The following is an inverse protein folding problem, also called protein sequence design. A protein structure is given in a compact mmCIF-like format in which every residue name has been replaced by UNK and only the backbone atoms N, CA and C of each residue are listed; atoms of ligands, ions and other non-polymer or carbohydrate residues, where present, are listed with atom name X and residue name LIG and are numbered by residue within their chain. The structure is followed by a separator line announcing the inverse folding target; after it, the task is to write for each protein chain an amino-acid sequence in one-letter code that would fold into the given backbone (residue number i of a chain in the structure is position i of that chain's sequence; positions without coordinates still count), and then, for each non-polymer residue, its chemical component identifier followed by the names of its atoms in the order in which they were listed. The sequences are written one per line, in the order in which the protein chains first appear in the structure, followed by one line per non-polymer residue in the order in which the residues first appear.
data_IF_588253210017
#
_entry.id   IF_588253210017
#
_cell.length_a   1.000
_cell.length_b   1.000
_cell.length_c   1.000
_cell.angle_alpha   90.00
_cell.angle_beta   90.00
_cell.angle_gamma   90.00
#
_symmetry.space_group_name_H-M   'P 1'
#
loop_
_entity.id
_entity.type
_entity.pdbx_description
1 polymer ?
#
# COMPACT_ATOMS: atom_id res chain seq x y z
N UNK A 1 -44.37 -21.30 47.69
CA UNK A 1 -45.08 -20.09 46.97
C UNK A 1 -44.32 -19.87 46.26
N UNK A 2 -44.24 -20.27 45.27
CA UNK A 2 -43.04 -19.88 44.30
C UNK A 2 -43.71 -18.87 43.64
N UNK A 3 -42.92 -17.55 43.26
CA UNK A 3 -42.98 -16.31 42.47
C UNK A 3 -42.20 -16.83 40.70
N UNK A 4 -42.55 -16.68 39.67
CA UNK A 4 -41.84 -17.22 38.85
C UNK A 4 -42.00 -15.70 37.94
N UNK A 5 -40.35 -15.40 37.89
CA UNK A 5 -39.83 -13.97 37.47
C UNK A 5 -39.87 -14.54 35.40
N UNK A 6 -40.42 -14.06 34.81
CA UNK A 6 -40.43 -14.13 33.51
C UNK A 6 -39.37 -12.85 33.10
N UNK A 7 -38.32 -13.34 31.91
CA UNK A 7 -37.47 -12.31 31.58
C UNK A 7 -38.14 -11.22 30.51
N UNK A 8 -38.13 -10.25 30.29
CA UNK A 8 -38.53 -9.27 29.44
C UNK A 8 -38.81 -9.90 27.61
N UNK A 9 -39.56 -10.14 26.94
CA UNK A 9 -39.29 -10.58 25.35
C UNK A 9 -38.72 -9.38 24.81
N UNK A 10 -37.74 -10.47 24.10
CA UNK A 10 -37.03 -8.86 23.20
C UNK A 10 -38.20 -8.83 22.25
N UNK A 11 -38.65 -7.58 22.01
CA UNK A 11 -39.46 -6.85 20.96
C UNK A 11 -37.94 -6.81 19.69
N UNK A 12 -38.24 -7.78 18.64
CA UNK A 12 -37.60 -7.58 17.80
C UNK A 12 -38.57 -6.53 16.99
N UNK A 13 -37.91 -5.27 16.77
CA UNK A 13 -38.43 -3.97 16.07
C UNK A 13 -38.09 -4.18 14.83
N UNK A 14 -39.50 -4.93 13.71
CA UNK A 14 -39.37 -4.66 12.65
C UNK A 14 -39.51 -3.48 11.79
N UNK A 15 -38.40 -3.20 10.76
CA UNK A 15 -38.10 -2.04 10.34
C UNK A 15 -39.35 -1.25 9.74
N UNK A 16 -39.59 -0.03 9.41
CA UNK A 16 -40.40 0.48 9.17
C UNK A 16 -40.75 0.67 7.72
N UNK A 17 -42.29 -0.16 7.70
CA UNK A 17 -42.63 -0.77 6.23
C UNK A 17 -42.66 -0.11 5.13
N UNK A 18 -42.61 1.73 5.66
CA UNK A 18 -42.49 2.75 4.54
C UNK A 18 -41.58 3.49 4.15
N UNK A 19 -40.20 2.55 4.58
CA UNK A 19 -38.61 3.26 4.05
C UNK A 19 -38.81 2.35 3.18
N UNK A 20 -38.69 0.93 3.19
CA UNK A 20 -38.81 -0.24 2.24
C UNK A 20 -39.51 -0.39 1.36
N UNK A 21 -40.33 0.40 0.78
CA UNK A 21 -41.22 0.50 -0.65
C UNK A 21 -40.55 1.97 -1.18
N UNK A 22 -40.24 2.61 0.04
CA UNK A 22 -39.75 4.12 -0.92
C UNK A 22 -38.05 3.20 -1.99
N UNK A 23 -37.62 2.23 -0.91
CA UNK A 23 -36.00 2.04 -1.60
C UNK A 23 -36.37 0.84 -2.71
N UNK A 24 -37.66 -0.02 -2.84
CA UNK A 24 -37.84 -0.95 -3.70
C UNK A 24 -37.48 -0.04 -5.05
N UNK A 25 -38.81 0.88 -4.89
CA UNK A 25 -38.85 1.94 -6.10
C UNK A 25 -38.07 2.64 -6.40
N UNK A 26 -37.03 3.26 -6.13
CA UNK A 26 -35.63 3.67 -5.94
C UNK A 26 -35.01 3.19 -7.18
N UNK A 27 -35.04 1.55 -6.12
CA UNK A 27 -34.07 0.58 -7.06
C UNK A 27 -34.47 0.38 -8.35
N UNK A 28 -35.68 -0.07 -8.55
CA UNK A 28 -36.88 0.14 -9.80
C UNK A 28 -36.48 0.67 -10.46
N UNK A 29 -36.18 2.60 -10.34
CA UNK A 29 -35.89 3.40 -11.16
C UNK A 29 -34.48 3.90 -11.44
N UNK A 30 -33.70 3.06 -10.98
CA UNK A 30 -32.56 3.47 -11.40
C UNK A 30 -31.79 3.04 -12.74
N UNK A 31 -31.75 4.44 -13.48
CA UNK A 31 -30.94 3.88 -14.90
C UNK A 31 -30.39 3.03 -14.83
N UNK A 32 -30.30 2.18 -16.38
CA UNK A 32 -29.30 1.05 -16.56
C UNK A 32 -27.83 1.41 -16.83
N UNK A 33 -27.92 2.43 -17.31
CA UNK A 33 -26.61 3.63 -18.04
C UNK A 33 -26.02 4.48 -16.95
N UNK A 34 -24.98 4.54 -17.03
CA UNK A 34 -24.24 5.53 -16.47
C UNK A 34 -24.40 6.84 -16.88
N UNK A 35 -24.71 7.97 -15.52
CA UNK A 35 -25.22 9.31 -15.34
C UNK A 35 -24.29 10.03 -15.36
N UNK A 36 -24.23 11.64 -16.35
CA UNK A 36 -23.40 12.58 -15.69
C UNK A 36 -22.94 12.67 -14.82
N UNK A 37 -23.70 12.28 -13.76
CA UNK A 37 -23.25 12.56 -12.27
C UNK A 37 -22.19 11.55 -11.66
N UNK A 38 -22.77 10.11 -12.04
CA UNK A 38 -21.89 9.07 -11.60
C UNK A 38 -20.67 8.98 -12.79
N UNK A 39 -20.74 9.99 -13.91
CA UNK A 39 -19.41 9.72 -14.99
C UNK A 39 -19.02 10.81 -13.84
N UNK A 40 -19.04 11.99 -13.96
CA UNK A 40 -18.12 13.40 -13.02
C UNK A 40 -17.68 12.66 -11.51
N UNK A 41 -18.83 11.66 -11.13
CA UNK A 41 -17.75 11.42 -9.54
C UNK A 41 -16.49 10.31 -9.48
N UNK A 42 -16.67 9.23 -10.74
CA UNK A 42 -15.68 8.25 -11.33
C UNK A 42 -14.51 9.67 -11.68
N UNK A 43 -14.99 10.52 -12.60
CA UNK A 43 -13.70 11.32 -12.83
C UNK A 43 -12.75 12.09 -11.94
N UNK A 44 -13.57 12.24 -11.21
CA UNK A 44 -13.08 13.01 -9.55
C UNK A 44 -12.40 12.26 -8.73
N UNK A 45 -12.28 10.61 -9.04
CA UNK A 45 -11.70 10.07 -8.10
C UNK A 45 -10.47 9.88 -8.83
N UNK A 46 -9.91 9.90 -10.01
CA UNK A 46 -9.27 9.68 -10.87
C UNK A 46 -8.29 10.74 -11.21
N UNK A 47 -8.41 11.41 -10.79
CA UNK A 47 -7.71 12.73 -11.09
C UNK A 47 -6.74 12.62 -10.32
N UNK A 48 -5.02 12.97 -10.82
CA UNK A 48 -4.05 13.16 -9.80
C UNK A 48 -3.45 14.44 -9.04
N UNK A 49 -4.09 15.30 -10.18
CA UNK A 49 -3.51 17.01 -9.80
C UNK A 49 -4.16 17.68 -8.10
N UNK A 50 -3.40 17.74 -7.86
CA UNK A 50 -4.18 18.28 -6.65
C UNK A 50 -4.59 19.57 -6.28
N UNK A 51 -5.40 19.93 -5.75
CA UNK A 51 -5.94 21.50 -5.54
C UNK A 51 -5.44 21.93 -4.80
N UNK A 52 -5.36 23.64 -4.02
CA UNK A 52 -4.85 23.92 -3.68
C UNK A 52 -4.61 23.63 -2.07
N UNK A 53 -5.86 23.85 -1.70
CA UNK A 53 -5.89 23.20 -0.52
C UNK A 53 -5.57 21.63 0.02
N UNK A 54 -5.46 20.89 -1.24
CA UNK A 54 -4.58 19.54 -0.67
C UNK A 54 -3.15 19.69 -0.90
N UNK A 55 -2.87 20.32 -1.70
CA UNK A 55 -0.88 20.84 -1.55
C UNK A 55 -1.04 21.15 -0.21
N UNK A 56 -1.88 22.51 0.21
CA UNK A 56 -1.09 23.20 1.41
C UNK A 56 -1.15 22.60 2.76
N UNK A 57 -2.22 21.25 2.80
CA UNK A 57 -2.62 19.96 3.62
C UNK A 57 -1.08 19.05 3.69
N UNK A 58 -0.80 18.91 2.70
CA UNK A 58 0.46 18.00 2.39
C UNK A 58 1.22 18.31 2.82
N UNK A 59 1.79 19.64 2.39
CA UNK A 59 2.86 20.44 3.11
C UNK A 59 2.97 20.78 4.48
N UNK A 60 1.92 20.90 5.25
CA UNK A 60 1.85 21.33 6.48
C UNK A 60 1.77 20.23 7.04
N UNK A 61 2.88 19.89 8.09
CA UNK A 61 2.77 18.94 9.03
C UNK A 61 1.48 19.11 10.20
N UNK A 62 0.91 17.66 10.64
CA UNK A 62 0.46 17.96 11.73
C UNK A 62 1.07 18.45 13.65
N UNK A 63 2.50 18.33 13.44
CA UNK A 63 3.38 18.03 14.17
C UNK A 63 4.87 18.48 13.97
N UNK A 64 5.51 19.48 14.88
CA UNK A 64 7.10 19.69 14.70
C UNK A 64 7.86 18.59 15.61
N UNK A 65 8.91 18.02 14.98
CA UNK A 65 9.99 17.48 15.92
C UNK A 65 10.92 18.17 15.75
N UNK A 66 11.21 18.84 16.87
CA UNK A 66 12.65 20.03 16.31
C UNK A 66 13.79 19.19 16.92
N UNK A 67 13.95 18.35 17.98
CA UNK A 67 14.60 17.62 18.72
C UNK A 67 15.32 16.35 18.21
N UNK A 68 14.07 15.94 16.94
CA UNK A 68 14.86 14.67 15.98
C UNK A 68 16.16 15.20 15.37
N UNK A 69 17.25 14.61 15.62
CA UNK A 69 18.65 14.82 14.71
C UNK A 69 18.45 13.71 13.39
N UNK A 70 17.71 12.68 13.91
CA UNK A 70 18.06 11.59 12.69
C UNK A 70 16.63 10.94 11.90
N UNK A 71 16.79 11.06 11.22
CA UNK A 71 15.16 10.84 10.00
C UNK A 71 15.63 9.73 9.43
N UNK A 72 14.99 8.26 9.18
CA UNK A 72 15.07 7.13 8.82
C UNK A 72 13.25 6.94 8.32
N UNK A 73 13.56 6.35 6.93
CA UNK A 73 12.29 6.29 6.38
C UNK A 73 12.24 5.45 4.98
N UNK A 74 11.94 4.38 5.17
CA UNK A 74 12.40 3.02 4.51
C UNK A 74 11.31 2.28 3.79
N UNK A 75 10.43 2.78 4.75
CA UNK A 75 9.02 2.05 4.24
C UNK A 75 8.16 3.24 4.44
N UNK A 76 7.89 4.03 3.20
CA UNK A 76 6.25 4.87 2.90
C UNK A 76 6.29 5.07 1.72
N UNK A 77 4.69 5.69 1.05
CA UNK A 77 4.29 5.48 0.14
C UNK A 77 3.60 7.21 -0.45
N UNK A 78 3.90 7.49 -1.51
CA UNK A 78 3.70 8.66 -2.19
C UNK A 78 2.83 8.43 -2.48
N UNK A 79 1.99 7.80 -3.14
CA UNK A 79 0.22 7.82 -3.54
C UNK A 79 0.00 8.86 -4.22
N UNK A 80 1.02 9.52 -5.58
CA UNK A 80 0.33 10.33 -6.51
C UNK A 80 1.06 11.85 -5.87
N UNK A 81 1.51 12.27 -4.51
CA UNK A 81 1.36 13.37 -3.74
C UNK A 81 3.02 13.49 -4.41
N UNK A 82 3.35 14.76 -5.24
CA UNK A 82 4.13 15.20 -5.62
C UNK A 82 5.77 15.48 -4.30
N UNK A 83 6.89 14.74 -4.88
CA UNK A 83 8.26 14.68 -4.09
C UNK A 83 8.15 16.13 -3.36
N UNK A 84 8.28 17.19 -4.57
CA UNK A 84 8.61 18.57 -4.11
C UNK A 84 7.53 19.22 -2.80
N UNK A 85 6.43 18.46 -2.41
CA UNK A 85 5.47 19.06 -1.43
C UNK A 85 5.82 17.85 0.12
N UNK A 86 6.48 16.74 -0.54
CA UNK A 86 6.96 15.67 0.52
C UNK A 86 8.16 16.23 1.02
N UNK A 87 9.16 16.91 0.97
CA UNK A 87 10.35 17.60 0.57
C UNK A 87 10.02 18.59 1.76
N UNK A 88 8.74 19.38 1.39
CA UNK A 88 8.71 20.87 2.10
C UNK A 88 7.95 20.34 3.41
N UNK A 89 6.92 19.24 3.86
CA UNK A 89 6.58 18.51 4.76
C UNK A 89 7.66 18.38 5.28
N UNK A 90 8.61 17.38 4.85
CA UNK A 90 9.42 16.80 5.82
C UNK A 90 10.54 18.16 6.44
N UNK A 91 10.61 19.08 5.92
CA UNK A 91 11.39 20.78 6.09
C UNK A 91 11.04 20.91 6.92
N UNK A 92 9.71 21.05 7.14
CA UNK A 92 9.16 21.24 8.39
C UNK A 92 8.96 21.26 9.83
N UNK A 93 8.56 19.29 9.27
CA UNK A 93 8.49 18.73 10.33
C UNK A 93 9.88 18.46 11.40
N UNK A 94 10.95 17.94 10.61
CA UNK A 94 12.02 17.85 11.04
C UNK A 94 12.83 18.80 10.82
N UNK A 95 13.02 20.29 11.48
CA UNK A 95 13.95 21.48 11.00
C UNK A 95 15.55 21.57 11.41
N UNK A 96 15.34 20.47 12.54
CA UNK A 96 16.97 19.93 13.38
C UNK A 96 17.63 18.98 12.95
N UNK A 97 16.47 18.02 12.00
CA UNK A 97 17.81 16.92 11.17
C UNK A 97 19.08 17.18 10.81
N UNK A 98 19.45 16.41 10.77
CA UNK A 98 21.46 16.40 10.79
C UNK A 98 21.70 15.22 10.17
N UNK A 99 21.30 14.23 9.67
CA UNK A 99 21.42 12.84 9.40
C UNK A 99 20.17 12.05 8.72
N UNK A 100 20.36 11.55 7.86
CA UNK A 100 18.91 11.62 6.78
C UNK A 100 18.97 10.00 5.75
N UNK A 101 18.04 8.80 5.78
CA UNK A 101 18.21 8.14 5.08
C UNK A 101 16.55 7.93 4.59
N UNK A 102 15.89 8.25 3.12
CA UNK A 102 14.94 8.35 2.76
C UNK A 102 14.93 7.73 1.97
N UNK A 103 14.03 6.39 1.24
CA UNK A 103 14.23 5.66 0.14
C UNK A 103 12.19 5.39 0.17
N UNK A 104 11.55 6.12 -0.77
CA UNK A 104 10.51 5.60 -1.39
C UNK A 104 10.25 4.56 -1.74
N UNK A 105 8.90 3.96 -0.90
CA UNK A 105 8.38 2.38 -1.50
C UNK A 105 6.95 2.74 -2.44
N UNK A 106 7.00 2.26 -3.41
CA UNK A 106 5.59 2.00 -3.58
C UNK A 106 5.60 0.71 -4.25
N UNK A 107 4.06 0.02 -4.27
CA UNK A 107 4.10 -0.86 -4.73
C UNK A 107 4.29 -1.63 -6.20
N UNK A 108 5.33 -2.34 -6.61
CA UNK A 108 5.46 -2.90 -7.65
C UNK A 108 6.28 -1.87 -8.68
N UNK A 109 6.56 -0.87 -8.18
CA UNK A 109 7.06 0.71 -8.45
C UNK A 109 8.62 1.07 -8.02
N UNK A 110 9.85 1.32 -9.18
CA UNK A 110 10.60 2.16 -8.59
C UNK A 110 10.54 3.67 -8.41
N UNK A 111 10.69 3.72 -6.80
CA UNK A 111 9.99 5.47 -7.03
C UNK A 111 11.84 6.02 -6.27
N UNK A 112 12.30 6.96 -6.65
CA UNK A 112 13.46 7.47 -6.71
C UNK A 112 13.10 8.88 -5.03
N UNK A 113 14.18 9.38 -4.11
CA UNK A 113 14.55 10.56 -3.67
C UNK A 113 15.80 10.27 -3.52
N UNK A 114 16.56 11.41 -3.40
CA UNK A 114 18.04 12.10 -3.46
C UNK A 114 19.20 10.96 -3.46
N UNK A 115 18.94 10.52 -4.71
CA UNK A 115 20.05 9.01 -4.93
C UNK A 115 19.94 7.94 -4.94
N UNK A 116 18.31 7.70 -4.05
CA UNK A 116 18.43 6.54 -3.28
C UNK A 116 16.67 6.05 -4.36
N UNK A 117 16.51 4.47 -4.90
CA UNK A 117 15.69 4.28 -5.57
C UNK A 117 15.03 3.12 -4.54
N UNK A 118 13.64 2.91 -4.49
CA UNK A 118 12.78 2.05 -3.45
C UNK A 118 11.84 1.44 -4.20
N UNK A 119 11.35 -0.09 -3.93
CA UNK A 119 10.00 -0.30 -4.24
C UNK A 119 9.61 -1.55 -3.09
N UNK A 120 8.36 -2.04 -2.92
CA UNK A 120 8.10 -2.62 -1.98
C UNK A 120 7.34 -3.90 -3.63
N UNK A 121 7.50 -4.78 -3.05
CA UNK A 121 7.44 -5.83 -4.46
C UNK A 121 6.33 -6.94 -3.51
N UNK A 122 5.40 -7.26 -4.29
CA UNK A 122 4.16 -8.60 -3.51
C UNK A 122 5.16 -9.56 -4.36
N UNK A 123 5.66 -10.40 -3.62
CA UNK A 123 6.13 -12.21 -4.15
C UNK A 123 5.26 -13.28 -3.64
N UNK A 124 5.39 -14.44 -4.10
CA UNK A 124 5.15 -16.08 -3.45
C UNK A 124 6.14 -16.49 -2.39
N UNK A 125 6.05 -16.73 -1.30
CA UNK A 125 6.23 -17.55 -0.69
C UNK A 125 6.07 -19.19 -0.70
N UNK A 126 6.73 -19.83 -1.41
CA UNK A 126 6.26 -21.29 -1.36
C UNK A 126 6.63 -22.12 -1.05
N UNK A 127 7.45 -21.77 0.49
CA UNK A 127 7.37 -22.34 1.74
C UNK A 127 6.53 -22.52 2.82
N UNK A 128 5.41 -21.53 2.36
CA UNK A 128 4.19 -21.05 2.79
C UNK A 128 3.17 -20.82 2.60
N UNK A 129 3.11 -21.26 0.91
CA UNK A 129 1.79 -21.22 0.40
C UNK A 129 1.16 -19.74 0.34
N UNK A 130 1.54 -18.79 0.66
CA UNK A 130 1.15 -17.46 1.27
C UNK A 130 1.74 -16.02 0.18
N UNK A 131 1.39 -15.20 -0.29
CA UNK A 131 1.53 -14.01 -0.88
C UNK A 131 2.41 -13.15 0.58
N UNK A 132 3.65 -12.99 -0.15
CA UNK A 132 4.70 -11.95 1.28
C UNK A 132 5.32 -10.72 0.12
N UNK A 133 5.59 -9.67 1.14
CA UNK A 133 6.21 -8.62 0.59
C UNK A 133 7.84 -8.46 1.02
N UNK A 134 7.97 -7.81 -0.34
CA UNK A 134 10.00 -7.05 0.42
C UNK A 134 9.92 -5.91 -0.40
N UNK A 135 10.82 -5.05 0.53
CA UNK A 135 11.44 -4.01 0.55
C UNK A 135 12.48 -3.86 -0.70
N UNK A 136 13.07 -3.19 -1.61
CA UNK A 136 13.91 -3.41 -2.40
C UNK A 136 14.52 -2.18 -2.10
N UNK A 137 16.11 -2.06 -1.98
CA UNK A 137 16.70 -0.25 -1.86
C UNK A 137 17.72 -0.73 -2.85
N UNK A 138 18.40 0.30 -3.83
CA UNK A 138 19.56 0.59 -4.59
C UNK A 138 19.70 1.89 -4.56
N UNK A 139 20.87 2.30 -4.59
CA UNK A 139 21.32 3.68 -5.25
C UNK A 139 20.71 3.50 -6.79
N UNK A 140 20.69 4.30 -7.11
CA UNK A 140 19.11 5.12 -8.27
C UNK A 140 20.48 4.77 -9.51
N UNK A 141 21.37 4.95 -9.46
CA UNK A 141 22.25 4.90 -11.13
C UNK A 141 22.36 3.37 -11.00
N UNK A 142 22.19 2.77 -9.84
CA UNK A 142 21.91 1.05 -10.31
C UNK A 142 21.04 0.45 -11.08
N UNK A 143 19.74 1.19 -11.08
CA UNK A 143 18.51 0.91 -11.43
C UNK A 143 18.12 2.21 -12.31
N UNK A 144 18.56 3.00 -12.48
CA UNK A 144 18.51 4.14 -13.59
C UNK A 144 18.09 3.32 -15.31
N UNK A 145 17.57 4.11 -15.88
CA UNK A 145 17.05 3.60 -17.39
C UNK A 145 17.98 4.47 -18.15
N UNK A 146 18.99 3.98 -18.74
CA UNK A 146 19.82 4.60 -19.40
C UNK A 146 19.61 5.79 -21.19
N UNK A 147 18.15 5.95 -21.27
CA UNK A 147 17.59 6.84 -21.75
C UNK A 147 17.88 7.87 -21.13
N UNK A 148 18.26 8.46 -20.13
CA UNK A 148 17.88 9.69 -19.10
C UNK A 148 19.36 10.85 -19.41
N UNK A 149 20.18 10.73 -20.55
CA UNK A 149 21.25 11.50 -20.80
C UNK A 149 21.26 11.60 -22.22
N UNK A 150 20.30 12.63 -22.47
CA UNK A 150 19.90 13.73 -23.21
C UNK A 150 20.37 15.34 -22.41
N UNK A 151 22.14 15.28 -21.98
CA UNK A 151 22.40 16.60 -22.30
C UNK A 151 23.36 16.68 -23.34
N UNK A 152 22.33 17.54 -23.80
CA UNK A 152 23.04 18.01 -25.38
C UNK A 152 23.88 19.04 -25.41
N UNK A 153 25.70 18.51 -25.47
CA UNK A 153 26.33 19.84 -25.73
C UNK A 153 26.03 20.02 -26.68
N UNK A 154 26.32 20.74 -27.29
CA UNK A 154 26.77 21.73 -29.19
C UNK A 154 27.67 21.14 -29.48
N UNK A 155 27.68 19.89 -30.28
CA UNK A 155 28.33 19.12 -30.57
C UNK A 155 29.22 19.87 -31.89
N UNK A 156 30.12 20.56 -32.75
CA UNK A 156 30.52 21.06 -33.70
C UNK A 156 30.31 20.14 -34.83
N UNK A 157 29.95 20.77 -35.99
CA UNK A 157 29.73 20.24 -36.93
C UNK A 157 30.71 19.77 -37.92
N UNK A 158 31.06 18.67 -37.84
CA UNK A 158 32.17 17.84 -38.42
C UNK A 158 32.30 16.59 -37.81
N UNK A 159 32.00 16.47 -36.56
CA UNK A 159 32.67 15.60 -35.37
C UNK A 159 31.94 13.92 -35.89
N UNK A 160 33.04 12.80 -36.15
CA UNK A 160 31.78 11.32 -36.39
C UNK A 160 31.15 11.06 -35.20
N UNK A 161 30.20 10.57 -35.18
CA UNK A 161 28.73 10.53 -33.47
C UNK A 161 30.10 9.29 -33.38
N UNK A 162 30.24 9.53 -31.69
CA UNK A 162 30.71 8.18 -31.17
C UNK A 162 29.95 6.86 -31.20
N UNK A 163 30.15 5.77 -31.22
CA UNK A 163 29.76 4.83 -31.36
C UNK A 163 29.05 4.60 -30.00
N UNK A 164 27.59 4.96 -30.19
CA UNK A 164 26.30 4.15 -28.87
C UNK A 164 26.87 3.21 -29.04
N UNK A 165 27.58 2.67 -27.82
CA UNK A 165 27.14 1.23 -27.45
C UNK A 165 26.52 0.97 -26.64
N UNK A 166 25.02 0.85 -26.80
CA UNK A 166 24.24 0.37 -26.01
C UNK A 166 24.16 -0.59 -24.82
N UNK A 167 24.57 0.34 -23.73
CA UNK A 167 24.70 -0.48 -22.40
C UNK A 167 23.11 -0.58 -22.05
N UNK A 168 23.05 -2.27 -21.97
CA UNK A 168 21.53 -2.17 -21.95
C UNK A 168 21.09 -1.71 -20.38
N UNK A 169 19.79 -1.63 -20.05
CA UNK A 169 19.05 -2.06 -19.14
C UNK A 169 19.76 -2.52 -17.91
N UNK A 170 20.23 -2.08 -17.31
CA UNK A 170 21.02 -2.99 -16.08
C UNK A 170 20.08 -3.87 -15.55
N UNK A 171 19.17 -2.96 -15.39
CA UNK A 171 17.53 -3.93 -14.76
C UNK A 171 16.68 -3.81 -14.72
N UNK A 172 16.93 -4.36 -16.60
CA UNK A 172 15.30 -4.63 -17.34
C UNK A 172 14.59 -5.97 -17.27
N UNK A 173 15.70 -7.04 -16.09
CA UNK A 173 14.99 -8.07 -15.41
C UNK A 173 13.88 -7.77 -14.47
N UNK A 174 14.43 -6.99 -13.23
CA UNK A 174 13.65 -6.35 -12.08
C UNK A 174 12.49 -5.99 -12.83
N UNK A 175 12.48 -4.54 -13.72
CA UNK A 175 11.83 -3.87 -14.36
C UNK A 175 10.51 -4.48 -14.71
N UNK A 176 11.02 -6.22 -15.94
CA UNK A 176 9.76 -6.88 -16.32
C UNK A 176 9.22 -7.40 -14.98
N UNK A 177 9.83 -7.86 -14.15
CA UNK A 177 9.52 -8.53 -13.00
C UNK A 177 8.15 -7.68 -12.39
N UNK A 178 8.64 -6.47 -11.90
CA UNK A 178 7.65 -5.39 -11.65
C UNK A 178 6.39 -5.12 -12.36
N UNK A 179 6.76 -5.10 -13.77
CA UNK A 179 5.48 -4.79 -14.50
C UNK A 179 4.17 -6.11 -14.31
N UNK A 180 5.02 -7.52 -14.69
CA UNK A 180 4.59 -8.42 -14.58
C UNK A 180 3.46 -8.52 -13.44
N UNK A 181 4.02 -8.67 -12.14
CA UNK A 181 3.39 -8.18 -11.45
C UNK A 181 2.51 -7.23 -10.64
N UNK A 182 2.59 -5.96 -11.52
CA UNK A 182 1.36 -4.55 -11.26
C UNK A 182 0.16 -5.24 -12.00
N UNK A 183 0.47 -5.41 -13.42
CA UNK A 183 -0.37 -6.01 -14.15
C UNK A 183 -1.35 -7.06 -13.72
N UNK A 184 -0.80 -8.34 -13.05
CA UNK A 184 -1.22 -9.39 -12.18
C UNK A 184 -2.52 -8.31 -11.16
N UNK A 185 -1.75 -7.88 -10.54
CA UNK A 185 -2.41 -6.99 -8.96
C UNK A 185 -3.66 -6.33 -9.66
N UNK A 186 -3.70 -5.31 -10.72
CA UNK A 186 -4.58 -4.91 -11.26
C UNK A 186 -5.74 -5.97 -11.42
N UNK A 187 -5.50 -7.01 -12.10
CA UNK A 187 -6.21 -8.10 -12.60
C UNK A 187 -7.31 -8.54 -11.33
N UNK A 188 -6.78 -8.41 -10.25
CA UNK A 188 -7.83 -8.47 -8.79
C UNK A 188 -9.04 -7.46 -9.37
N UNK A 189 -8.69 -6.19 -9.08
CA UNK A 189 -10.40 -5.45 -9.61
C UNK A 189 -11.67 -5.77 -10.11
N UNK A 190 -10.63 -6.26 -11.73
CA UNK A 190 -11.52 -6.81 -12.39
C UNK A 190 -12.67 -8.06 -12.17
N UNK A 191 -11.61 -8.88 -11.32
CA UNK A 191 -12.07 -10.11 -10.77
C UNK A 191 -13.30 -9.88 -9.93
N UNK A 192 -12.59 -8.94 -9.28
CA UNK A 192 -13.59 -8.66 -7.68
C UNK A 192 -15.00 -8.07 -8.68
N UNK A 193 -14.96 -6.96 -9.76
CA UNK A 193 -15.94 -5.98 -10.12
C UNK A 193 -16.90 -7.38 -11.05
N UNK A 194 -16.09 -8.25 -11.49
CA UNK A 194 -16.72 -9.25 -12.23
C UNK A 194 -17.87 -10.22 -11.23
N UNK A 195 -17.08 -10.85 -10.41
CA UNK A 195 -17.49 -11.30 -9.22
C UNK A 195 -19.14 -11.02 -8.42
N UNK A 196 -19.11 -9.03 -8.68
CA UNK A 196 -20.41 -8.78 -8.28
C UNK A 196 -21.40 -8.77 -9.03
N UNK A 197 -21.09 -8.35 -10.64
CA UNK A 197 -21.92 -8.11 -11.56
C UNK A 197 -22.44 -9.37 -12.08
N UNK A 198 -21.29 -10.43 -12.22
CA UNK A 198 -21.83 -11.92 -12.74
C UNK A 198 -21.67 -12.41 -11.47
N UNK A 199 -22.25 -12.66 -10.21
CA UNK A 199 -22.69 -13.43 -8.96
C UNK A 199 -22.18 -15.21 -9.55
N UNK A 200 -20.94 -15.38 -8.96
CA UNK A 200 -20.78 -16.78 -8.95
C UNK A 200 -21.04 -17.40 -7.52
N UNK A 201 -21.93 -18.29 -7.17
CA UNK A 201 -22.11 -18.72 -5.70
C UNK A 201 -21.21 -19.55 -4.61
N UNK A 202 -20.09 -19.56 -5.35
CA UNK A 202 -19.13 -20.08 -4.49
C UNK A 202 -18.35 -18.73 -4.04
N UNK A 203 -18.09 -17.73 -4.36
CA UNK A 203 -17.99 -16.48 -3.92
C UNK A 203 -19.20 -15.62 -3.08
N UNK A 204 -20.04 -15.78 -4.44
CA UNK A 204 -21.12 -14.49 -3.73
C UNK A 204 -22.20 -15.13 -2.31
N UNK A 205 -21.95 -16.69 -2.54
CA UNK A 205 -22.97 -17.26 -1.54
C UNK A 205 -22.39 -17.13 -0.37
N UNK A 206 -21.04 -17.16 -0.15
CA UNK A 206 -20.65 -16.80 1.40
C UNK A 206 -20.26 -15.87 1.54
N UNK A 207 -19.93 -14.65 0.41
CA UNK A 207 -20.08 -13.00 1.36
C UNK A 207 -21.77 -12.92 1.86
N UNK A 208 -22.88 -13.56 1.27
CA UNK A 208 -23.99 -12.89 1.63
C UNK A 208 -24.78 -13.44 2.86
N UNK A 209 -24.00 -14.73 2.90
CA UNK A 209 -23.98 -15.47 4.57
C UNK A 209 -22.95 -14.66 5.76
N UNK A 210 -22.01 -14.11 5.43
CA UNK A 210 -21.24 -13.19 5.97
C UNK A 210 -21.82 -11.97 6.67
N UNK A 211 -22.67 -11.17 5.94
CA UNK A 211 -23.06 -10.36 5.87
C UNK A 211 -24.04 -9.91 6.29
N UNK A 212 -25.17 -10.59 5.85
CA UNK A 212 -26.54 -10.79 5.72
C UNK A 212 -27.32 -10.04 5.09
N UNK A 213 -26.69 -9.85 3.63
CA UNK A 213 -26.86 -8.64 2.68
C UNK A 213 -28.50 -9.28 2.20
N UNK A 214 -29.49 -8.40 2.01
CA UNK A 214 -30.86 -8.48 1.41
C UNK A 214 -30.90 -8.43 -0.28
N UNK A 215 -32.04 -8.62 -0.74
CA UNK A 215 -32.25 -8.91 -2.47
C UNK A 215 -31.44 -7.22 -2.85
N UNK A 216 -32.00 -6.25 -1.86
CA UNK A 216 -31.92 -4.29 -2.16
C UNK A 216 -30.29 -4.44 -2.13
N UNK A 217 -29.60 -4.78 -1.17
CA UNK A 217 -28.29 -4.51 -0.91
C UNK A 217 -27.34 -5.31 -2.44
N UNK A 218 -28.22 -6.35 -2.87
CA UNK A 218 -27.28 -7.24 -3.71
C UNK A 218 -27.57 -6.44 -5.11
N UNK A 219 -29.01 -6.40 -5.58
CA UNK A 219 -29.43 -5.80 -6.66
C UNK A 219 -28.96 -4.23 -6.84
N UNK A 220 -28.42 -2.98 -6.08
CA UNK A 220 -27.96 -2.39 -5.62
C UNK A 220 -26.37 -2.22 -6.07
N UNK A 221 -25.53 -3.18 -5.13
CA UNK A 221 -24.16 -3.24 -5.52
C UNK A 221 -24.32 -3.89 -7.07
N UNK A 222 -25.06 -4.92 -7.79
CA UNK A 222 -24.49 -5.23 -8.77
C UNK A 222 -25.09 -3.85 -10.36
N UNK A 223 -25.64 -3.24 -10.42
CA UNK A 223 -26.41 -2.58 -10.90
C UNK A 223 -24.87 -1.11 -10.43
N UNK A 224 -24.69 -0.94 -9.24
CA UNK A 224 -23.51 0.31 -8.96
C UNK A 224 -22.23 0.29 -9.48
N UNK A 225 -21.70 -1.50 -9.71
CA UNK A 225 -20.36 -2.26 -9.88
C UNK A 225 -20.87 -2.48 -11.28
N UNK A 226 -21.92 -2.48 -12.35
CA UNK A 226 -21.51 -2.58 -13.57
C UNK A 226 -21.87 -1.26 -14.03
N UNK A 227 -22.01 -0.21 -13.57
CA UNK A 227 -21.68 1.34 -14.16
C UNK A 227 -20.28 1.43 -14.01
N UNK A 228 -19.88 0.81 -12.79
CA UNK A 228 -18.26 1.71 -12.24
C UNK A 228 -17.28 0.64 -13.17
N UNK A 229 -17.83 -1.00 -14.13
CA UNK A 229 -17.08 -1.43 -14.94
C UNK A 229 -16.76 -0.66 -16.25
N UNK A 230 -18.29 0.13 -16.36
CA UNK A 230 -17.75 0.79 -17.62
C UNK A 230 -17.77 1.80 -17.58
N UNK A 231 -17.36 2.58 -16.39
CA UNK A 231 -16.52 3.96 -16.47
C UNK A 231 -15.15 3.21 -16.38
N UNK A 232 -14.82 2.18 -15.51
CA UNK A 232 -13.30 1.26 -16.25
C UNK A 232 -12.74 1.35 -17.59
N UNK A 233 -14.18 0.95 -18.03
CA UNK A 233 -13.79 0.63 -19.86
C UNK A 233 -13.60 1.98 -20.43
N UNK A 234 -14.44 2.95 -20.09
CA UNK A 234 -14.68 4.12 -20.64
C UNK A 234 -13.27 5.01 -21.31
N UNK A 235 -12.77 5.00 -19.46
CA UNK A 235 -11.47 6.15 -18.66
C UNK A 235 -10.56 5.17 -18.80
N UNK A 236 -10.64 3.99 -18.83
CA UNK A 236 -9.13 3.09 -18.53
C UNK A 236 -7.70 3.04 -19.24
N UNK A 237 -8.14 3.99 -20.32
CA UNK A 237 -7.18 4.29 -21.16
C UNK A 237 -5.82 5.31 -20.57
N UNK A 238 -6.97 6.48 -19.94
CA UNK A 238 -6.45 7.80 -19.22
C UNK A 238 -6.27 7.22 -17.79
N UNK A 239 -6.20 6.33 -17.40
CA UNK A 239 -5.53 5.61 -16.04
C UNK A 239 -4.42 5.55 -15.65
N UNK A 240 -3.95 6.31 -14.96
CA UNK A 240 -2.41 5.19 -14.36
C UNK A 240 -2.86 3.65 -13.65
N UNK A 241 -1.58 3.16 -14.16
CA UNK A 241 -1.90 1.82 -13.98
C UNK A 241 -2.42 1.27 -12.48
N UNK A 242 -1.67 2.03 -11.61
CA UNK A 242 -1.86 1.94 -10.54
C UNK A 242 -2.90 2.88 -9.69
N UNK A 243 -3.55 3.57 -10.34
CA UNK A 243 -5.17 3.90 -9.74
C UNK A 243 -6.32 2.72 -9.40
N UNK A 244 -6.04 1.68 -10.54
CA UNK A 244 -6.56 0.58 -10.76
C UNK A 244 -6.53 -0.63 -9.73
N UNK A 245 -7.03 -0.27 -8.51
CA UNK A 245 -6.96 -1.48 -7.52
C UNK A 245 -8.65 -0.86 -7.08
N UNK A 246 -9.29 -2.19 -5.81
CA UNK A 246 -10.21 -2.32 -5.30
C UNK A 246 -10.74 -1.04 -4.53
N UNK A 247 -9.75 -0.16 -4.09
CA UNK A 247 -10.12 0.94 -3.16
C UNK A 247 -10.70 1.78 -4.49
N UNK A 248 -10.83 1.80 -5.58
CA UNK A 248 -11.46 2.79 -7.04
C UNK A 248 -12.87 2.90 -6.78
N UNK A 249 -13.52 1.64 -6.41
CA UNK A 249 -14.32 0.84 -6.38
C UNK A 249 -15.05 1.01 -4.72
N UNK A 250 -14.38 1.43 -3.99
CA UNK A 250 -14.94 1.79 -2.59
C UNK A 250 -15.37 2.67 -2.69
N UNK A 251 -14.02 3.65 -2.57
CA UNK A 251 -13.89 5.36 -3.02
C UNK A 251 -15.74 6.14 -3.89
N UNK A 252 -15.76 5.15 -5.44
CA UNK A 252 -17.26 5.46 -6.15
C UNK A 252 -18.37 5.23 -5.30
N UNK A 253 -18.48 3.98 -4.62
CA UNK A 253 -19.53 3.20 -3.49
C UNK A 253 -19.67 4.45 -2.60
N UNK A 254 -19.08 4.81 -2.16
CA UNK A 254 -19.01 6.06 -1.33
C UNK A 254 -19.10 7.21 -1.31
N UNK A 255 -18.49 7.21 -2.42
CA UNK A 255 -19.42 8.99 -3.14
C UNK A 255 -20.37 9.06 -3.49
N UNK A 256 -21.25 7.79 -3.42
CA UNK A 256 -22.85 8.01 -3.05
C UNK A 256 -23.50 8.44 -2.11
N UNK A 257 -22.82 8.67 -0.99
CA UNK A 257 -23.47 9.03 0.02
C UNK A 257 -23.92 10.35 -0.29
N UNK A 258 -24.90 10.78 0.39
CA UNK A 258 -25.80 11.98 0.34
C UNK A 258 -27.25 11.77 -0.82
N UNK A 259 -26.67 11.00 -1.48
CA UNK A 259 -28.00 10.67 -2.84
C UNK A 259 -28.62 9.67 -1.91
N UNK A 260 -27.76 8.73 -1.19
CA UNK A 260 -28.46 7.42 -0.84
C UNK A 260 -28.16 7.71 1.14
N UNK A 261 -28.95 6.99 1.81
CA UNK A 261 -28.39 6.63 2.97
C UNK A 261 -27.50 5.99 3.34
N UNK A 262 -26.73 6.39 4.26
CA UNK A 262 -25.69 5.97 4.55
C UNK A 262 -25.63 4.65 4.87
N UNK A 263 -26.08 4.47 5.87
CA UNK A 263 -26.36 3.28 6.75
C UNK A 263 -26.68 2.32 5.76
N UNK A 264 -27.57 2.84 4.57
CA UNK A 264 -27.53 1.63 3.21
C UNK A 264 -26.41 1.59 2.28
N UNK A 265 -25.52 2.38 2.21
CA UNK A 265 -24.42 2.53 1.76
C UNK A 265 -23.03 1.68 2.47
N UNK A 266 -23.20 1.67 4.13
CA UNK A 266 -22.43 0.66 4.86
C UNK A 266 -22.56 -0.95 5.32
N UNK A 267 -23.95 -0.94 4.38
CA UNK A 267 -24.67 -2.05 4.10
C UNK A 267 -23.87 -2.67 3.07
N UNK A 268 -24.02 -1.95 2.12
CA UNK A 268 -23.44 -2.28 0.93
C UNK A 268 -21.93 -2.58 0.17
N UNK A 269 -21.00 -1.69 1.11
CA UNK A 269 -19.99 -1.62 1.81
C UNK A 269 -19.29 -2.65 1.98
N UNK A 270 -19.80 -3.27 3.44
CA UNK A 270 -19.94 -4.50 3.55
C UNK A 270 -19.96 -6.09 3.28
N UNK A 271 -20.75 -5.68 2.44
CA UNK A 271 -21.24 -7.38 1.17
C UNK A 271 -19.94 -6.81 0.23
N UNK A 272 -19.80 -5.93 -0.25
CA UNK A 272 -18.67 -5.61 -1.00
C UNK A 272 -17.24 -5.97 -0.91
N UNK A 273 -16.96 -5.57 0.63
CA UNK A 273 -15.79 -5.95 1.00
C UNK A 273 -15.88 -7.54 1.44
N UNK A 274 -16.98 -8.63 1.73
CA UNK A 274 -16.86 -9.63 1.71
C UNK A 274 -16.53 -10.16 0.82
N UNK A 275 -17.08 -9.59 -0.39
CA UNK A 275 -17.09 -10.41 -1.63
C UNK A 275 -15.32 -10.12 -2.20
N UNK A 276 -15.19 -8.96 -2.07
CA UNK A 276 -13.08 -8.58 -2.31
C UNK A 276 -12.63 -9.92 -1.41
N UNK A 277 -12.76 -10.62 -0.42
CA UNK A 277 -12.49 -11.23 0.40
C UNK A 277 -11.75 -12.80 -0.02
N UNK A 278 -13.62 -13.01 -0.58
CA UNK A 278 -13.04 -14.41 -0.97
C UNK A 278 -12.72 -14.65 -2.77
N UNK A 279 -12.62 -13.11 -3.27
CA UNK A 279 -11.80 -13.09 -4.55
C UNK A 279 -10.49 -13.37 -4.26
N UNK A 280 -10.43 -12.32 -3.02
CA UNK A 280 -8.30 -12.51 -2.89
C UNK A 280 -7.90 -14.32 -2.40
N UNK A 281 -8.71 -14.57 -1.43
CA UNK A 281 -8.72 -16.10 -1.13
C UNK A 281 -8.09 -16.82 -2.46
N UNK A 282 -9.16 -16.59 -3.59
CA UNK A 282 -9.11 -17.67 -4.57
C UNK A 282 -8.06 -17.12 -5.80
N UNK A 283 -7.40 -15.89 -5.43
CA UNK A 283 -6.24 -15.28 -6.50
C UNK A 283 -5.06 -16.11 -6.41
N UNK A 284 -4.65 -16.49 -7.93
CA UNK A 284 -3.58 -17.39 -7.61
C UNK A 284 -2.70 -16.91 -7.39
N UNK A 285 -1.67 -18.15 -6.32
CA UNK A 285 -0.38 -17.30 -6.18
C UNK A 285 1.20 -17.21 -7.04
N UNK A 286 0.82 -18.67 -7.99
CA UNK A 286 1.71 -19.29 -8.99
C UNK A 286 2.29 -18.19 -10.02
N UNK A 287 1.24 -16.85 -10.02
CA UNK A 287 1.67 -15.82 -11.17
C UNK A 287 2.78 -14.90 -10.40
N UNK A 288 2.77 -14.65 -8.96
CA UNK A 288 3.78 -13.91 -8.48
C UNK A 288 5.44 -14.80 -8.71
N UNK A 289 6.29 -13.78 -9.03
CA UNK A 289 7.63 -14.14 -8.39
C UNK A 289 7.80 -14.63 -7.21
N UNK A 290 8.80 -15.71 -6.94
CA UNK A 290 9.29 -16.03 -5.77
C UNK A 290 9.74 -14.89 -5.13
N UNK A 291 9.56 -14.84 -3.49
CA UNK A 291 10.51 -14.25 -2.41
C UNK A 291 12.14 -14.24 -3.36
N UNK A 292 12.66 -15.08 -3.61
CA UNK A 292 13.74 -15.74 -3.46
C UNK A 292 14.25 -15.34 -5.12
N UNK A 293 13.30 -14.66 -6.26
CA UNK A 293 13.85 -14.22 -7.58
C UNK A 293 14.17 -13.17 -7.30
N UNK A 294 13.38 -12.39 -6.47
CA UNK A 294 13.34 -11.16 -6.14
C UNK A 294 14.30 -10.59 -5.27
N UNK A 295 14.59 -11.28 -4.41
CA UNK A 295 15.77 -11.36 -3.38
C UNK A 295 17.36 -11.24 -4.47
N UNK A 296 17.76 -12.23 -5.53
CA UNK A 296 18.95 -12.66 -6.15
C UNK A 296 18.99 -11.66 -7.06
N UNK A 297 17.72 -11.58 -7.79
CA UNK A 297 17.82 -10.02 -8.82
C UNK A 297 17.74 -8.97 -7.89
N UNK A 298 17.79 -8.19 -6.55
CA UNK A 298 18.21 -7.79 -6.07
C UNK A 298 19.48 -7.21 -5.94
N UNK A 299 19.63 -8.35 -5.29
CA UNK A 299 21.39 -8.06 -4.55
C UNK A 299 22.25 -8.15 -6.18
N UNK A 300 21.84 -9.18 -7.30
CA UNK A 300 22.52 -9.34 -8.31
C UNK A 300 22.89 -7.93 -8.97
N UNK A 301 21.98 -6.81 -8.74
CA UNK A 301 21.84 -5.17 -9.52
C UNK A 301 22.59 -4.25 -8.17
N UNK A 302 23.48 -4.84 -7.02
CA UNK A 302 23.77 -4.43 -5.78
C UNK A 302 23.01 -3.77 -4.85
N UNK A 303 21.55 -3.99 -5.06
CA UNK A 303 20.90 -3.41 -4.41
C UNK A 303 20.59 -4.36 -3.02
N UNK A 304 19.71 -3.79 -1.44
CA UNK A 304 19.40 -4.44 -0.04
C UNK A 304 18.02 -4.68 -0.41
N UNK A 305 17.70 -5.67 0.72
CA UNK A 305 16.68 -6.09 0.63
C UNK A 305 15.84 -6.40 2.28
N UNK A 306 14.89 -5.54 2.50
CA UNK A 306 14.42 -5.75 4.10
C UNK A 306 12.73 -6.55 4.08
N UNK A 307 12.62 -7.04 4.84
CA UNK A 307 11.12 -7.86 4.97
C UNK A 307 10.27 -7.06 5.98
N UNK A 308 9.43 -6.25 4.83
CA UNK A 308 8.42 -5.31 6.05
C UNK A 308 7.41 -6.28 6.84
N UNK A 309 7.08 -5.51 8.07
CA UNK A 309 6.09 -5.83 8.96
C UNK A 309 5.90 -7.32 9.22
N UNK A 310 7.05 -8.26 9.54
CA UNK A 310 6.59 -10.02 8.95
C UNK A 310 5.72 -10.65 10.35
N UNK A 311 5.41 -9.70 10.81
CA UNK A 311 3.65 -10.28 11.89
C UNK A 311 2.82 -10.36 11.42
N UNK A 312 2.55 -9.76 9.79
CA UNK A 312 1.61 -10.03 8.69
C UNK A 312 1.75 -11.36 8.06
N UNK A 313 3.05 -11.75 7.83
CA UNK A 313 3.63 -12.93 7.47
C UNK A 313 3.77 -13.87 8.12
N UNK A 314 3.76 -14.04 9.27
CA UNK A 314 4.53 -14.70 10.51
C UNK A 314 5.25 -15.99 10.05
N UNK A 315 4.61 -16.80 9.24
CA UNK A 315 6.14 -18.44 8.95
C UNK A 315 7.24 -17.44 7.87
N UNK A 316 7.19 -16.27 7.42
CA UNK A 316 8.25 -15.41 6.98
C UNK A 316 10.00 -15.20 7.58
N UNK A 317 9.99 -15.58 8.77
CA UNK A 317 10.86 -15.35 9.41
C UNK A 317 11.70 -16.98 10.03
N UNK A 318 11.14 -17.95 9.00
CA UNK A 318 11.37 -19.18 9.05
C UNK A 318 12.04 -19.85 7.90
N UNK A 319 11.68 -18.57 6.82
CA UNK A 319 11.96 -19.23 5.64
C UNK A 319 13.74 -19.06 5.22
N UNK A 320 14.46 -18.59 6.23
CA UNK A 320 16.01 -17.88 5.88
C UNK A 320 16.32 -17.07 5.07
N UNK A 321 15.34 -16.47 4.83
CA UNK A 321 15.72 -15.77 3.31
C UNK A 321 16.89 -15.03 3.68
N UNK A 322 17.83 -14.24 2.23
CA UNK A 322 19.28 -13.57 2.35
C UNK A 322 18.83 -12.28 2.52
N UNK A 323 18.12 -11.63 3.42
CA UNK A 323 17.70 -10.57 3.31
C UNK A 323 19.15 -9.69 4.24
N UNK A 324 19.19 -8.22 4.12
CA UNK A 324 19.63 -7.46 4.64
C UNK A 324 19.24 -6.79 6.11
N UNK A 325 17.81 -6.83 6.29
CA UNK A 325 17.15 -6.43 7.24
C UNK A 325 15.76 -6.87 7.99
N UNK A 326 15.37 -6.37 8.79
CA UNK A 326 13.48 -6.65 9.28
C UNK A 326 13.05 -5.35 9.87
N UNK A 327 11.94 -5.29 9.15
CA UNK A 327 11.45 -4.18 9.51
C UNK A 327 10.22 -4.88 11.38
N UNK A 328 11.02 -4.57 12.32
CA UNK A 328 10.49 -5.07 13.15
C UNK A 328 9.31 -4.47 14.20
N UNK A 329 9.42 -3.59 13.79
CA UNK A 329 8.01 -2.50 13.85
C UNK A 329 7.44 -1.69 13.26
N UNK A 330 6.18 -1.72 12.71
CA UNK A 330 5.49 -0.71 12.14
C UNK A 330 4.10 -0.66 12.67
N UNK A 331 3.37 0.81 12.82
CA UNK A 331 1.79 1.13 12.99
C UNK A 331 1.04 0.51 13.25
N UNK A 332 1.07 -0.52 11.94
CA UNK A 332 -0.23 -1.94 11.52
C UNK A 332 0.64 -2.86 12.98
N UNK A 333 1.89 -2.92 13.10
CA UNK A 333 2.22 -4.61 13.21
C UNK A 333 3.49 -4.20 14.40
N UNK A 334 3.25 -3.61 15.65
CA UNK A 334 4.32 -3.35 16.40
C UNK A 334 3.75 -4.67 17.71
N UNK A 335 3.10 -5.31 18.04
CA UNK A 335 2.82 -5.93 19.29
C UNK A 335 3.93 -6.77 19.67
N UNK A 336 4.98 -7.11 18.35
CA UNK A 336 5.75 -8.21 18.82
C UNK A 336 7.40 -7.83 18.71
N UNK A 337 7.39 -6.28 18.43
CA UNK A 337 8.25 -5.67 18.36
C UNK A 337 9.41 -6.25 19.06
N UNK A 338 9.30 -6.18 20.62
CA UNK A 338 10.46 -6.62 21.33
C UNK A 338 10.94 -8.42 20.96
N UNK A 339 9.94 -8.90 20.59
CA UNK A 339 10.24 -10.44 20.19
C UNK A 339 11.27 -10.31 18.92
N UNK A 340 10.40 -9.46 17.60
CA UNK A 340 11.07 -9.48 16.53
C UNK A 340 12.72 -8.93 16.98
N UNK A 341 13.15 -8.08 17.72
CA UNK A 341 14.13 -7.73 18.11
C UNK A 341 15.45 -8.80 18.00
N UNK A 342 14.85 -9.46 19.20
CA UNK A 342 15.26 -10.98 19.90
C UNK A 342 15.36 -12.00 18.69
N UNK A 343 14.71 -12.30 17.97
CA UNK A 343 14.77 -13.17 16.97
C UNK A 343 16.09 -12.98 15.95
N UNK A 344 15.74 -11.21 15.24
CA UNK A 344 17.24 -11.18 14.45
C UNK A 344 18.46 -10.76 14.97
N UNK A 345 18.35 -10.63 16.60
CA UNK A 345 19.89 -10.73 17.93
C UNK A 345 20.32 -12.36 17.40
N UNK A 346 19.62 -13.17 17.76
CA UNK A 346 19.31 -15.04 17.93
C UNK A 346 19.82 -15.12 16.13
N UNK A 347 19.48 -14.83 15.21
CA UNK A 347 19.65 -15.11 13.27
C UNK A 347 21.28 -14.40 13.79
N UNK A 348 21.19 -13.57 13.91
CA UNK A 348 22.90 -12.87 14.05
C UNK A 348 23.66 -13.36 14.84
N UNK A 349 23.76 -14.41 15.81
CA UNK A 349 24.53 -15.36 16.75
C UNK A 349 24.29 -16.70 15.84
N UNK A 350 23.72 -17.01 15.51
CA UNK A 350 23.58 -18.49 14.99
C UNK A 350 24.48 -18.20 13.22
N UNK A 351 24.99 -20.01 12.83
CA UNK A 351 25.20 -19.77 11.61
C UNK A 351 23.66 -19.36 10.74
N UNK A 352 24.04 -18.03 10.17
CA UNK A 352 23.03 -17.97 9.10
C UNK A 352 23.20 -17.98 7.51
N UNK A 353 22.67 -18.14 6.79
CA UNK A 353 22.83 -18.29 5.22
C UNK A 353 23.31 -16.84 4.85
N UNK A 354 23.11 -15.57 5.87
CA UNK A 354 23.82 -14.33 5.11
C UNK A 354 24.81 -14.13 5.56
N UNK A 355 26.18 -14.01 5.31
CA UNK A 355 27.54 -13.64 5.60
C UNK A 355 27.28 -11.68 6.32
N UNK A 356 26.18 -11.46 6.31
CA UNK A 356 26.44 -10.50 7.04
C UNK A 356 25.18 -10.26 8.19
N UNK A 357 25.58 -9.07 8.87
CA UNK A 357 24.45 -8.97 10.17
C UNK A 357 23.11 -8.28 9.33
N UNK A 358 21.94 -8.98 10.12
CA UNK A 358 21.02 -8.62 9.49
C UNK A 358 20.50 -7.24 10.81
N UNK A 359 20.19 -6.22 9.83
CA UNK A 359 20.03 -5.03 10.41
C UNK A 359 18.44 -5.45 10.76
N UNK A 360 18.04 -4.40 12.02
CA UNK A 360 16.72 -3.86 12.61
C UNK A 360 16.00 -2.44 12.18
N UNK A 361 14.80 -2.63 11.45
CA UNK A 361 14.36 -1.40 10.86
C UNK A 361 12.96 -1.18 11.35
N UNK A 362 13.00 0.28 11.58
CA UNK A 362 11.18 0.69 12.29
C UNK A 362 10.53 0.66 10.50
N UNK A 363 9.87 0.83 9.87
CA UNK A 363 8.75 1.49 9.33
C UNK A 363 7.52 2.22 9.86
N UNK A 364 7.57 3.42 9.38
CA UNK A 364 6.35 4.01 9.18
C UNK A 364 5.30 4.08 8.43
N UNK A 365 5.42 3.20 7.60
CA UNK A 365 4.30 2.89 6.33
C UNK A 365 3.19 4.21 6.80
N UNK A 366 3.68 5.24 5.75
CA UNK A 366 2.83 6.73 6.08
C UNK A 366 2.70 6.41 4.22
N UNK A 367 1.05 6.57 4.06
CA UNK A 367 0.34 7.03 2.79
C UNK A 367 0.05 8.41 2.72
N UNK A 368 1.05 8.92 1.90
CA UNK A 368 0.54 10.95 1.81
C UNK A 368 -0.44 10.75 0.78
N UNK A 369 -1.40 9.50 0.25
CA UNK A 369 -2.00 9.78 -0.23
C UNK A 369 -3.82 9.98 0.31
N UNK A 370 -3.73 9.51 1.89
CA UNK A 370 -4.72 9.73 2.61
C UNK A 370 -4.61 11.13 3.09
N UNK A 371 -3.53 12.08 2.81
CA UNK A 371 -3.24 13.37 3.42
C UNK A 371 -4.09 14.24 2.16
N UNK A 372 -4.08 14.08 1.08
CA UNK A 372 -4.91 14.63 0.65
C UNK A 372 -6.61 14.79 -0.04
N UNK A 373 -6.89 13.67 1.53
CA UNK A 373 -8.48 13.83 1.17
C UNK A 373 -8.96 14.88 2.09
N UNK A 374 -10.35 15.49 2.27
CA UNK A 374 -10.66 16.17 3.25
C UNK A 374 -10.93 15.69 4.74
N UNK A 375 -10.26 16.39 5.61
CA UNK A 375 -9.65 16.12 6.91
C UNK A 375 -11.18 14.94 7.64
N UNK A 376 -12.11 15.14 7.56
CA UNK A 376 -13.42 14.65 8.02
C UNK A 376 -13.77 13.07 7.37
N UNK A 377 -12.91 12.86 6.20
CA UNK A 377 -13.18 11.44 5.26
C UNK A 377 -12.11 10.67 5.61
N UNK A 378 -11.16 11.43 6.27
CA UNK A 378 -9.22 10.79 6.69
C UNK A 378 -9.83 9.16 7.57
N UNK A 379 -9.16 8.75 7.44
CA UNK A 379 -8.72 7.24 8.04
C UNK A 379 -7.58 7.50 9.21
N UNK A 380 -7.88 8.37 10.55
CA UNK A 380 -7.53 8.80 11.26
C UNK A 380 -6.21 7.58 11.80
N UNK A 381 -6.02 6.89 11.62
CA UNK A 381 -4.66 6.02 12.14
C UNK A 381 -4.24 6.13 10.71
N UNK A 382 -4.17 5.89 9.92
CA UNK A 382 -3.34 6.52 8.36
C UNK A 382 -2.81 7.92 8.55
N UNK A 383 -3.59 9.19 8.36
CA UNK A 383 -3.56 10.49 8.22
C UNK A 383 -2.81 10.17 9.80
N UNK A 384 -2.45 10.04 10.73
CA UNK A 384 -1.22 10.49 12.44
C UNK A 384 -0.11 9.63 11.61
N UNK A 385 0.27 8.67 10.45
CA UNK A 385 1.54 8.35 10.25
C UNK A 385 2.22 9.07 9.29
N UNK A 386 3.76 9.33 10.02
CA UNK A 386 4.45 10.70 8.98
C UNK A 386 5.66 10.30 8.74
N UNK A 387 6.19 10.56 7.60
CA UNK A 387 7.19 9.35 6.79
C UNK A 387 8.51 9.94 7.62
N UNK A 388 9.14 9.40 8.72
CA UNK A 388 10.53 9.25 9.08
C UNK A 388 10.16 9.55 11.00
N UNK A 389 8.88 9.46 11.51
CA UNK A 389 8.30 9.47 12.05
C UNK A 389 8.04 8.05 12.71
N UNK A 390 8.91 7.54 13.39
CA UNK A 390 8.59 6.18 14.40
C UNK A 390 9.34 6.27 15.64
N UNK A 391 8.19 6.61 16.67
CA UNK A 391 8.23 6.70 17.72
C UNK A 391 8.77 5.14 19.08
N UNK A 392 8.81 4.22 18.35
CA UNK A 392 9.13 3.12 18.62
C UNK A 392 10.78 2.86 19.21
N UNK A 393 11.46 4.18 18.43
CA UNK A 393 12.75 4.16 18.78
C UNK A 393 12.89 4.48 19.88
N UNK A 394 11.80 5.88 20.54
CA UNK A 394 11.91 6.69 21.60
C UNK A 394 11.01 5.67 23.00
N UNK A 395 10.49 4.41 22.64
CA UNK A 395 9.91 3.78 23.45
C UNK A 395 11.02 2.97 24.26
N UNK A 396 10.79 3.21 26.00
CA UNK A 396 11.88 2.86 26.74
C UNK A 396 12.02 0.99 26.54
N UNK A 397 10.88 0.43 26.83
CA UNK A 397 11.39 -1.30 26.58
C UNK A 397 11.36 -1.75 25.28
N UNK A 398 11.69 -0.83 23.61
CA UNK A 398 12.30 -1.07 22.74
C UNK A 398 13.61 -0.75 22.84
N UNK A 399 13.95 0.79 23.21
CA UNK A 399 15.30 1.28 23.63
C UNK A 399 16.24 -0.20 24.31
N UNK A 400 15.13 -0.50 25.44
CA UNK A 400 16.32 -1.26 26.33
C UNK A 400 16.93 -2.67 25.59
N UNK A 401 16.49 -2.95 24.73
CA UNK A 401 16.34 -4.13 23.90
C UNK A 401 17.39 -3.97 22.83
N UNK A 402 17.63 -2.37 22.40
CA UNK A 402 18.32 -2.04 21.26
C UNK A 402 19.47 -2.04 21.86
N UNK A 403 19.53 -1.23 23.04
CA UNK A 403 21.00 -1.14 23.40
C UNK A 403 21.43 -1.92 23.76
N UNK A 404 20.98 -3.56 23.91
CA UNK A 404 21.83 -4.37 24.46
C UNK A 404 22.89 -5.30 23.37
N UNK A 405 22.03 -4.40 22.07
CA UNK A 405 23.20 -5.17 20.79
C UNK A 405 23.79 -3.51 19.67
N UNK A 406 23.80 -2.33 20.50
CA UNK A 406 24.53 -0.91 20.32
C UNK A 406 23.38 -0.69 18.81
N UNK A 407 22.21 -1.16 19.09
CA UNK A 407 21.39 -0.65 17.97
C UNK A 407 20.85 0.68 18.01
N UNK A 408 20.93 1.74 16.97
CA UNK A 408 20.73 3.15 16.91
C UNK A 408 20.03 3.59 15.50
N UNK A 409 19.38 4.64 15.79
CA UNK A 409 18.59 5.12 14.25
C UNK A 409 19.77 5.39 13.61
N UNK A 410 20.83 6.27 14.14
CA UNK A 410 21.85 6.47 13.32
C UNK A 410 22.93 5.58 12.66
N UNK A 411 22.95 4.51 13.54
CA UNK A 411 23.88 3.07 13.57
C UNK A 411 22.88 2.47 11.98
N UNK A 412 21.79 2.60 12.17
CA UNK A 412 21.43 1.99 10.69
C UNK A 412 21.16 2.51 9.88
N UNK A 413 21.41 3.89 9.83
CA UNK A 413 21.15 4.74 8.66
C UNK A 413 22.56 4.81 8.18
N UNK A 414 24.09 4.71 8.60
CA UNK A 414 25.12 4.69 8.45
C UNK A 414 25.23 3.31 7.92
N UNK A 415 25.18 2.28 8.61
CA UNK A 415 25.50 0.72 8.00
C UNK A 415 24.53 0.04 7.39
N UNK A 416 23.35 0.50 6.50
CA UNK A 416 22.34 0.45 5.51
C UNK A 416 23.04 1.37 4.29
N UNK A 417 23.17 2.87 4.57
CA UNK A 417 24.29 3.38 3.38
C UNK A 417 25.09 2.85 2.64
N UNK A 418 26.23 1.96 3.77
CA UNK A 418 27.72 1.28 3.51
C UNK A 418 27.08 0.41 2.84
N UNK A 419 25.82 -0.80 2.84
CA UNK A 419 25.59 -1.93 2.10
C UNK A 419 24.68 -1.11 0.80
N UNK A 420 24.18 -0.15 0.89
CA UNK A 420 23.65 0.30 -0.99
C UNK A 420 25.00 0.69 -1.53
N UNK A 421 25.56 1.13 -1.01
CA UNK A 421 27.00 1.60 -1.80
C UNK A 421 28.26 0.41 -2.47
N UNK A 422 27.69 -1.25 -1.66
CA UNK A 422 28.07 -2.44 -2.68
C UNK A 422 29.25 -2.25 -1.51
#
# INVERSE_FOLDING_TARGET
MTATNRPPAMKIVKPVARQCADLEERLSALPEDVTEQEDALFRSLIVTDLAPWQAEQVATPSAVHEAQREVLATHWHPEFVPMGLIRQRLGAMFPGREEELIIPTQHNELTSWDGYTGVEVDCYSSGFNQKVQLLLHFESHRVACDHAVSTVAPVAPGAPAPALTALGDKAHTLRSMLAHTRKYRASQLYDYVRAVVRPDDDVAGPAVRETGADDDVLAFARVMTGKFSRLLETHGADLPEDMVKNKLLRNFIDGLRGEWEATFIDRVQAYLKAVKEQVKRRFPLDYFYRATEFIEEAHGLGGCVVIPHPEQFWPILLAEYDVDGYEVWNPQSSRYTEFLISVVNRKNRGPGLSRREILVFMGDDCHLGEKTRPREQQDTEKAAREVGLQPAWDDPAVRKRLSLTGVSRSRVIRDYRARLAG
#
